data_IF_300183876972
#
_entry.id   IF_300183876972
#
_cell.length_a   1.000
_cell.length_b   1.000
_cell.length_c   1.000
_cell.angle_alpha   90.00
_cell.angle_beta   90.00
_cell.angle_gamma   90.00
#
_symmetry.space_group_name_H-M   'P 1'
#
loop_
_entity.id
_entity.type
_entity.pdbx_description
1 polymer ?
#
# COMPACT_ATOMS: atom_id res chain seq x y z
N UNK A 1 22.34 -23.31 -35.82
CA UNK A 1 22.05 -23.11 -34.65
C UNK A 1 22.30 -24.21 -33.75
N UNK A 2 23.69 -23.53 -32.95
CA UNK A 2 24.40 -24.68 -32.87
C UNK A 2 23.42 -24.60 -31.21
N UNK A 3 23.00 -26.20 -30.96
CA UNK A 3 22.58 -26.87 -29.55
C UNK A 3 22.80 -26.31 -29.00
N UNK A 4 24.16 -26.69 -28.33
CA UNK A 4 24.63 -25.71 -27.05
C UNK A 4 24.14 -24.81 -26.38
N UNK A 5 24.31 -23.42 -27.36
CA UNK A 5 24.03 -22.04 -27.42
C UNK A 5 22.36 -22.15 -27.16
N UNK A 6 21.41 -22.58 -27.95
CA UNK A 6 19.70 -22.79 -27.64
C UNK A 6 19.60 -23.37 -25.72
N UNK A 7 20.15 -24.38 -25.69
CA UNK A 7 20.19 -24.83 -24.14
C UNK A 7 20.49 -23.93 -23.28
N UNK A 8 21.71 -22.91 -23.51
CA UNK A 8 21.98 -22.41 -22.55
C UNK A 8 21.36 -20.82 -22.34
N UNK A 9 20.57 -20.53 -23.77
CA UNK A 9 19.81 -19.28 -23.46
C UNK A 9 17.86 -19.47 -22.60
N UNK A 10 17.51 -21.07 -22.86
CA UNK A 10 16.84 -21.60 -22.28
C UNK A 10 16.79 -21.56 -20.67
N UNK A 11 17.75 -22.07 -20.09
CA UNK A 11 18.23 -21.61 -19.32
C UNK A 11 18.40 -20.45 -18.02
N UNK A 12 19.17 -19.78 -19.16
CA UNK A 12 19.40 -17.99 -18.83
C UNK A 12 17.76 -17.42 -18.36
N UNK A 13 16.64 -17.97 -19.22
CA UNK A 13 15.75 -16.92 -19.07
C UNK A 13 14.78 -17.57 -18.03
N UNK A 14 15.07 -18.94 -17.29
CA UNK A 14 14.90 -19.59 -16.04
C UNK A 14 15.17 -18.84 -14.72
N UNK A 15 16.10 -18.45 -14.58
CA UNK A 15 16.82 -17.81 -13.24
C UNK A 15 16.43 -16.37 -13.29
N UNK A 16 16.17 -15.57 -14.29
CA UNK A 16 15.46 -13.58 -14.20
C UNK A 16 14.12 -13.80 -13.99
N UNK A 17 13.35 -14.81 -14.04
CA UNK A 17 11.93 -14.47 -13.04
C UNK A 17 12.19 -14.18 -11.62
N UNK A 18 13.17 -14.67 -10.99
CA UNK A 18 12.82 -14.53 -9.39
C UNK A 18 12.60 -13.20 -8.87
N UNK A 19 12.80 -11.93 -9.45
CA UNK A 19 13.75 -10.56 -8.99
C UNK A 19 12.03 -9.43 -8.74
N UNK A 20 10.71 -9.68 -9.60
CA UNK A 20 9.87 -9.01 -9.51
C UNK A 20 8.48 -9.04 -8.09
N UNK A 21 8.90 -10.23 -7.27
CA UNK A 21 7.73 -10.31 -6.06
C UNK A 21 8.75 -9.67 -4.93
N UNK A 22 10.01 -8.89 -5.15
CA UNK A 22 10.64 -8.79 -3.81
C UNK A 22 10.61 -7.02 -3.84
N UNK A 23 10.29 -6.65 -5.13
CA UNK A 23 9.70 -4.99 -5.18
C UNK A 23 8.76 -4.40 -4.37
N UNK A 24 7.47 -5.54 -4.37
CA UNK A 24 6.33 -5.08 -3.90
C UNK A 24 6.25 -5.71 -2.21
N UNK A 25 6.66 -5.22 -1.59
CA UNK A 25 6.93 -5.20 0.08
C UNK A 25 5.24 -5.50 0.44
N UNK A 26 5.36 -6.42 1.65
CA UNK A 26 4.39 -6.45 2.38
C UNK A 26 3.62 -5.64 3.03
N UNK A 27 4.42 -4.30 3.28
CA UNK A 27 3.94 -2.78 4.02
C UNK A 27 3.86 -1.65 3.14
N UNK A 28 2.93 -0.94 2.78
CA UNK A 28 2.71 0.45 2.10
C UNK A 28 3.35 1.52 3.38
N UNK A 29 3.91 2.54 2.72
CA UNK A 29 3.94 3.86 3.67
C UNK A 29 3.05 5.09 3.88
N UNK A 30 2.23 5.03 4.56
CA UNK A 30 1.45 6.02 4.57
C UNK A 30 1.66 7.15 5.41
N UNK A 31 1.52 8.24 4.72
CA UNK A 31 1.94 10.06 5.18
C UNK A 31 0.51 10.64 5.75
N UNK A 32 0.99 10.74 7.22
CA UNK A 32 -0.29 11.34 8.13
C UNK A 32 0.05 12.37 8.42
N UNK A 33 -0.08 13.64 8.04
CA UNK A 33 -0.30 15.11 8.50
C UNK A 33 -1.61 15.74 8.33
N UNK A 34 -2.01 16.90 9.36
CA UNK A 34 -2.80 17.84 9.32
C UNK A 34 -2.78 18.63 10.52
N UNK A 35 -3.63 19.22 10.99
CA UNK A 35 -4.30 20.03 12.70
C UNK A 35 -5.07 19.42 13.70
N UNK A 36 -4.86 19.62 14.86
CA UNK A 36 -3.99 19.97 15.31
C UNK A 36 -2.74 19.15 15.16
N UNK A 37 -1.33 19.10 15.10
CA UNK A 37 0.06 18.19 15.41
C UNK A 37 -0.28 17.80 16.67
N UNK A 38 1.21 16.54 16.80
CA UNK A 38 0.50 15.25 18.02
C UNK A 38 -0.82 14.77 18.38
N UNK A 39 -1.53 14.70 17.07
CA UNK A 39 -2.57 13.72 17.00
C UNK A 39 -2.59 12.40 16.99
N UNK A 40 -2.62 11.29 17.93
CA UNK A 40 -2.29 10.47 17.87
C UNK A 40 -3.21 9.38 16.97
N UNK A 41 -2.18 8.10 15.79
CA UNK A 41 -2.55 7.85 14.83
C UNK A 41 -2.47 6.33 14.98
N UNK A 42 -3.72 5.48 15.03
CA UNK A 42 -4.05 4.42 15.32
C UNK A 42 -4.91 3.50 14.26
N UNK A 43 -4.71 2.03 13.56
CA UNK A 43 -4.90 1.23 12.54
C UNK A 43 -5.07 -0.11 13.30
N UNK A 44 -6.33 -0.09 12.88
CA UNK A 44 -7.22 -0.94 13.39
C UNK A 44 -7.16 -1.23 14.91
N UNK A 45 -7.32 -0.05 15.93
CA UNK A 45 -6.84 -0.01 17.01
C UNK A 45 -5.86 -0.14 17.94
N UNK A 46 -4.70 -0.47 17.33
CA UNK A 46 -3.07 -0.47 17.43
C UNK A 46 -2.66 1.20 17.45
N UNK A 47 -1.83 1.74 18.22
CA UNK A 47 -1.31 3.01 18.19
C UNK A 47 -0.08 2.77 17.40
N UNK A 48 -0.09 3.64 16.34
CA UNK A 48 1.42 3.87 15.39
C UNK A 48 2.15 4.71 15.26
N UNK A 49 1.86 5.79 16.56
CA UNK A 49 2.47 7.08 16.84
C UNK A 49 1.76 8.18 16.74
N UNK A 50 2.42 9.64 16.69
CA UNK A 50 2.01 10.87 16.67
C UNK A 50 1.86 11.41 15.32
N UNK A 51 1.45 12.34 14.86
CA UNK A 51 1.07 13.27 13.68
C UNK A 51 1.84 14.62 13.67
N UNK A 52 2.71 15.16 12.74
CA UNK A 52 2.98 14.50 11.35
C UNK A 52 3.99 13.59 11.40
N UNK A 53 3.87 11.92 10.85
CA UNK A 53 4.41 11.21 10.51
C UNK A 53 3.73 10.15 9.47
N UNK A 54 4.73 9.44 9.61
CA UNK A 54 5.12 9.09 8.27
C UNK A 54 5.22 6.82 8.66
N UNK A 55 4.04 6.25 8.64
CA UNK A 55 3.76 4.48 9.35
C UNK A 55 3.99 3.64 8.00
N UNK A 56 4.36 2.77 8.48
CA UNK A 56 4.43 1.07 7.67
C UNK A 56 2.78 0.50 7.93
N UNK A 57 1.89 0.71 6.85
CA UNK A 57 0.77 -0.14 6.66
C UNK A 57 1.52 -1.53 6.38
N UNK A 58 0.69 -2.98 7.12
CA UNK A 58 0.40 -3.89 6.33
C UNK A 58 -0.38 -4.16 5.23
N UNK A 59 -0.43 -4.60 4.15
CA UNK A 59 -1.00 -4.46 2.63
C UNK A 59 -2.31 -5.24 3.01
N UNK A 60 -2.39 -5.92 3.76
CA UNK A 60 -3.51 -6.90 4.50
C UNK A 60 -4.56 -5.37 4.78
N UNK A 61 -4.14 -4.69 6.02
CA UNK A 61 -5.13 -4.00 6.58
C UNK A 61 -5.90 -2.95 5.18
N UNK A 62 -5.03 -2.62 3.96
CA UNK A 62 -5.58 -1.91 3.45
C UNK A 62 -6.79 -3.04 2.32
N UNK A 63 -6.43 -4.84 2.34
CA UNK A 63 -7.50 -5.50 1.45
C UNK A 63 -8.67 -5.70 2.58
N UNK A 64 -8.90 -5.92 4.20
CA UNK A 64 -9.92 -5.71 4.77
C UNK A 64 -10.36 -4.85 4.95
N UNK A 65 -10.60 -3.50 4.12
CA UNK A 65 -10.91 -1.75 4.52
C UNK A 65 -10.66 -1.66 5.57
N UNK A 66 -9.99 -1.86 6.72
CA UNK A 66 -9.74 -1.28 7.69
C UNK A 66 -9.63 -0.09 8.25
N UNK A 67 -10.03 0.55 9.30
CA UNK A 67 -9.76 2.31 9.54
C UNK A 67 -8.89 1.55 10.23
N UNK A 68 -8.27 3.64 9.64
CA UNK A 68 -7.10 4.42 10.24
C UNK A 68 -7.76 5.23 11.34
N UNK A 69 -7.87 5.30 12.67
CA UNK A 69 -8.12 6.76 13.01
C UNK A 69 -7.25 7.60 14.10
N UNK A 70 -7.50 8.76 13.19
CA UNK A 70 -6.54 10.01 14.16
C UNK A 70 -7.37 10.55 15.68
N UNK A 71 -6.64 10.51 16.11
CA UNK A 71 -7.52 11.17 17.53
C UNK A 71 -6.33 12.63 17.86
N UNK A 72 -7.52 13.49 18.50
CA UNK A 72 -6.78 14.26 19.15
C UNK A 72 -7.57 15.42 19.91
N UNK A 73 -7.67 15.65 20.78
CA UNK A 73 -8.47 17.09 21.62
C UNK A 73 -9.73 16.85 21.95
N UNK A 74 -9.84 15.38 22.14
CA UNK A 74 -11.31 14.58 21.87
C UNK A 74 -12.22 14.10 21.21
N UNK A 75 -11.72 14.64 19.93
CA UNK A 75 -12.47 14.48 18.73
C UNK A 75 -11.38 13.49 17.81
N UNK A 76 -12.19 12.59 16.73
CA UNK A 76 -11.75 11.56 16.49
C UNK A 76 -12.12 11.52 14.98
N UNK A 77 -11.18 11.55 14.01
CA UNK A 77 -11.28 11.34 12.60
C UNK A 77 -10.59 10.08 11.83
N UNK A 78 -12.06 9.13 11.04
CA UNK A 78 -11.47 7.93 10.69
C UNK A 78 -11.69 7.77 9.36
N UNK A 79 -10.51 7.08 8.64
CA UNK A 79 -10.56 7.29 7.51
C UNK A 79 -10.20 5.54 6.52
N UNK A 80 -10.75 5.10 6.11
CA UNK A 80 -10.87 3.78 5.59
C UNK A 80 -9.80 3.71 4.63
N UNK A 81 -8.85 2.53 5.06
CA UNK A 81 -7.83 2.06 4.03
C UNK A 81 -8.45 1.16 2.74
N UNK A 82 -8.15 1.13 1.59
CA UNK A 82 -8.83 0.46 1.09
C UNK A 82 -7.97 0.03 0.16
N UNK A 83 -8.01 -1.32 -1.23
CA UNK A 83 -6.78 -1.31 -2.15
C UNK A 83 -7.36 -0.35 -3.61
N UNK A 84 -5.94 -0.07 -4.55
CA UNK A 84 -6.96 0.32 -5.70
C UNK A 84 -5.49 -0.68 -6.60
N UNK A 85 -6.51 -0.42 -8.10
CA UNK A 85 -5.83 -1.35 -9.41
C UNK A 85 -4.48 0.05 -9.63
N UNK A 86 -3.41 -0.76 -9.65
CA UNK A 86 -2.26 -0.16 -10.21
C UNK A 86 -2.25 0.15 -11.80
N UNK A 87 -3.29 0.74 -12.52
CA UNK A 87 -3.67 0.83 -14.17
C UNK A 87 -2.11 0.35 -15.09
N UNK A 88 -1.37 1.10 -14.96
CA UNK A 88 0.11 0.96 -15.73
C UNK A 88 0.56 -1.24 -15.46
N UNK A 89 0.27 -1.08 -14.29
CA UNK A 89 0.54 -2.94 -14.43
C UNK A 89 -0.30 -3.52 -15.01
N UNK A 90 -1.43 -3.39 -14.65
CA UNK A 90 -2.38 -3.99 -15.45
C UNK A 90 -2.62 -3.71 -17.43
N UNK A 91 -1.79 -3.14 -17.44
CA UNK A 91 -1.47 -2.47 -18.83
C UNK A 91 -0.45 -3.24 -19.03
N UNK A 92 0.87 -3.01 -18.30
CA UNK A 92 2.56 -3.81 -18.82
C UNK A 92 1.71 -5.41 -19.08
N UNK A 93 0.94 -6.08 -18.08
CA UNK A 93 0.30 -7.23 -17.75
C UNK A 93 -0.25 -7.77 -19.21
N UNK A 94 -1.16 -6.79 -19.65
CA UNK A 94 -1.91 -6.94 -20.77
C UNK A 94 -1.21 -7.62 -22.29
N UNK A 95 0.38 -6.29 -22.38
CA UNK A 95 0.88 -6.01 -23.54
C UNK A 95 1.92 -7.44 -23.49
N UNK A 96 2.52 -7.76 -22.19
CA UNK A 96 3.60 -8.37 -22.37
C UNK A 96 3.42 -10.32 -22.10
N UNK A 97 1.82 -10.35 -21.32
CA UNK A 97 1.56 -11.96 -21.30
C UNK A 97 0.20 -12.83 -21.22
N UNK A 98 -0.72 -11.05 -22.00
CA UNK A 98 -2.26 -11.03 -21.97
C UNK A 98 -2.87 -11.83 -20.97
N UNK A 99 -3.98 -12.44 -20.95
CA UNK A 99 -5.18 -12.31 -20.22
C UNK A 99 -5.09 -13.68 -18.82
N UNK A 100 -3.81 -14.29 -19.01
CA UNK A 100 -3.07 -15.29 -18.30
C UNK A 100 -2.61 -14.42 -17.91
N UNK A 101 -1.61 -13.96 -18.04
CA UNK A 101 -0.50 -12.79 -16.77
C UNK A 101 -1.66 -12.18 -15.79
N UNK A 102 -2.52 -11.54 -16.72
CA UNK A 102 -3.07 -10.60 -15.59
C UNK A 102 -4.02 -11.41 -14.82
N UNK A 103 -4.42 -12.53 -15.21
CA UNK A 103 -5.00 -13.28 -13.81
C UNK A 103 -4.38 -13.70 -12.28
N UNK A 104 -3.44 -13.87 -13.26
CA UNK A 104 -2.02 -14.41 -11.58
C UNK A 104 -2.13 -13.56 -11.15
N UNK A 105 -1.75 -12.10 -11.83
CA UNK A 105 -1.65 -10.75 -10.67
C UNK A 105 -2.76 -10.48 -10.00
N UNK A 106 -3.94 -10.36 -10.26
CA UNK A 106 -4.80 -10.44 -9.55
C UNK A 106 -5.35 -11.20 -8.52
N UNK A 107 -4.71 -12.58 -8.83
CA UNK A 107 -4.56 -13.74 -7.99
C UNK A 107 -3.73 -13.47 -6.60
N UNK A 108 -2.28 -13.34 -7.14
CA UNK A 108 -1.42 -12.90 -6.15
C UNK A 108 -1.41 -11.14 -5.61
N UNK A 109 -2.17 -10.66 -6.26
CA UNK A 109 -2.72 -8.64 -5.49
C UNK A 109 -1.51 -8.17 -6.24
N UNK A 110 -0.71 -8.32 -6.94
CA UNK A 110 0.73 -7.35 -7.37
C UNK A 110 0.16 -6.77 -8.21
N UNK A 111 -1.22 -6.58 -8.67
CA UNK A 111 -1.50 -5.47 -9.61
C UNK A 111 -2.55 -4.12 -8.08
N UNK A 112 -2.56 -4.73 -6.93
CA UNK A 112 -3.19 -3.43 -6.16
C UNK A 112 -2.02 -3.18 -5.22
N UNK A 113 -2.67 -1.42 -5.32
CA UNK A 113 -1.50 -0.70 -3.76
C UNK A 113 -2.34 -0.32 -2.80
N UNK A 114 -1.96 -0.22 -1.78
CA UNK A 114 -2.53 0.71 -0.70
C UNK A 114 -3.07 1.96 -0.86
N UNK A 115 -4.49 2.70 -0.44
CA UNK A 115 -4.82 4.22 -0.89
C UNK A 115 -5.27 3.74 0.32
N UNK A 116 -5.51 5.29 0.84
CA UNK A 116 -4.45 6.60 0.49
C UNK A 116 -3.60 5.98 0.65
N UNK A 117 -2.35 6.83 0.26
CA UNK A 117 -0.93 7.16 0.77
C UNK A 117 -0.83 8.29 1.52
N UNK A 118 -1.42 9.38 1.21
CA UNK A 118 -1.53 10.58 2.15
C UNK A 118 -2.49 10.62 2.83
N UNK A 119 -3.12 10.87 4.00
CA UNK A 119 -3.90 11.51 5.12
C UNK A 119 -3.89 13.17 5.52
N UNK A 120 -4.24 13.81 5.25
CA UNK A 120 -4.89 15.03 5.58
C UNK A 120 -5.62 15.22 6.52
N UNK A 121 -5.33 15.29 7.73
CA UNK A 121 -6.54 15.52 8.97
C UNK A 121 -6.62 16.79 9.08
N UNK A 122 -7.74 17.23 9.51
CA UNK A 122 -8.31 18.30 10.46
C UNK A 122 -9.55 18.57 11.12
N UNK A 123 -8.52 18.89 12.10
CA UNK A 123 -9.67 18.88 13.68
C UNK A 123 -9.93 20.36 13.91
N UNK A 124 -11.01 20.78 15.04
CA UNK A 124 -10.94 22.25 15.48
C UNK A 124 -10.29 22.02 16.99
N UNK A 125 -9.08 23.05 16.91
CA UNK A 125 -8.09 23.28 18.24
C UNK A 125 -9.27 23.80 19.66
N UNK A 126 -10.58 23.63 19.25
CA UNK A 126 -11.28 24.68 20.37
C UNK A 126 -11.71 23.96 21.56
N UNK A 127 -11.64 22.30 21.48
CA UNK A 127 -12.10 21.98 22.59
C UNK A 127 -11.55 21.82 23.86
N UNK A 128 -10.75 22.44 23.95
CA UNK A 128 -9.75 23.01 24.94
C UNK A 128 -9.60 24.43 26.14
N UNK A 129 -10.83 25.27 25.27
CA UNK A 129 -11.06 26.68 25.87
C UNK A 129 -11.99 27.07 26.72
N UNK A 130 -13.16 26.01 26.99
CA UNK A 130 -13.82 26.09 28.31
C UNK A 130 -13.98 25.20 29.05
N UNK A 131 -13.27 25.09 30.25
CA UNK A 131 -13.63 24.86 31.68
C UNK A 131 -13.07 25.60 32.89
#
# INVERSE_FOLDING_TARGET
MNKPLLVAAICGTLFLQSCASILHGSKSELSIKGTPEKAEIYVNGNFMGEAPNTIKVRNTEFKNGNSLVVKSNGQEQTFTLKRRVMAGYLIADIILGGFIFTGIDFLTGAIYKGSPEEINYKMNSDVSANK
#
